data_IF_697699167712
#
_entry.id   IF_697699167712
#
_cell.length_a   1.000
_cell.length_b   1.000
_cell.length_c   1.000
_cell.angle_alpha   90.00
_cell.angle_beta   90.00
_cell.angle_gamma   90.00
#
_symmetry.space_group_name_H-M   'P 1'
#
loop_
_entity.id
_entity.type
_entity.pdbx_description
1 polymer ?
#
# COMPACT_ATOMS: atom_id res chain seq x y z
N UNK A 1 -5.30 -27.78 14.55
CA UNK A 1 -6.56 -28.23 13.93
C UNK A 1 -6.81 -26.43 14.36
N UNK A 2 -8.43 -25.97 13.84
CA UNK A 2 -8.55 -24.66 14.14
C UNK A 2 -10.24 -25.20 13.89
N UNK A 3 -10.12 -24.36 15.26
CA UNK A 3 -11.90 -24.50 15.96
C UNK A 3 -12.69 -23.68 14.87
N UNK A 4 -12.81 -23.61 13.72
CA UNK A 4 -13.79 -22.47 12.88
C UNK A 4 -15.24 -22.28 12.74
N UNK A 5 -15.67 -23.59 14.07
CA UNK A 5 -17.26 -23.78 14.48
C UNK A 5 -17.73 -22.61 15.02
N UNK A 6 -16.72 -22.57 16.41
CA UNK A 6 -16.93 -21.17 17.42
C UNK A 6 -16.25 -19.93 16.75
N UNK A 7 -15.37 -19.90 15.43
CA UNK A 7 -15.28 -19.01 15.08
C UNK A 7 -16.54 -18.00 14.37
N UNK A 8 -17.25 -19.09 13.77
CA UNK A 8 -18.22 -18.59 12.77
C UNK A 8 -19.72 -18.52 13.81
N UNK A 9 -19.97 -18.46 15.07
CA UNK A 9 -20.60 -17.96 15.46
C UNK A 9 -20.30 -17.12 16.81
N UNK A 10 -19.27 -16.16 15.89
CA UNK A 10 -18.87 -14.70 16.65
C UNK A 10 -18.78 -15.09 18.46
N UNK A 11 -18.11 -16.31 18.72
CA UNK A 11 -17.87 -16.27 20.62
C UNK A 11 -16.23 -16.90 20.06
N UNK A 12 -15.82 -16.51 19.54
CA UNK A 12 -14.11 -16.65 19.53
C UNK A 12 -13.49 -15.42 19.15
N UNK A 13 -12.87 -14.08 20.09
CA UNK A 13 -12.20 -13.32 19.54
C UNK A 13 -10.46 -14.25 18.70
N UNK A 14 -9.54 -13.65 17.93
CA UNK A 14 -8.47 -13.73 17.42
C UNK A 14 -8.08 -14.40 18.96
N UNK A 15 -8.00 -13.74 19.96
CA UNK A 15 -7.41 -14.45 21.23
C UNK A 15 -7.99 -15.96 21.92
N UNK A 16 -8.99 -16.56 21.57
CA UNK A 16 -9.37 -18.05 22.03
C UNK A 16 -9.39 -18.58 21.08
N UNK A 17 -9.02 -18.27 19.54
CA UNK A 17 -8.66 -19.42 18.49
C UNK A 17 -7.39 -20.29 18.47
N UNK A 18 -7.51 -21.46 18.83
CA UNK A 18 -6.55 -22.10 18.79
C UNK A 18 -5.95 -22.62 17.52
N UNK A 19 -5.02 -22.16 16.94
CA UNK A 19 -4.22 -22.69 15.41
C UNK A 19 -2.57 -23.37 15.73
N UNK A 20 -2.73 -24.82 15.21
CA UNK A 20 -1.61 -25.58 16.02
C UNK A 20 -0.85 -25.65 17.19
N UNK A 21 -2.09 -25.85 17.75
CA UNK A 21 -1.96 -25.70 19.53
C UNK A 21 -1.51 -24.57 20.07
N UNK A 22 -1.69 -23.61 19.33
CA UNK A 22 -1.39 -21.48 19.57
C UNK A 22 -2.61 -20.84 19.55
N UNK A 23 -2.19 -19.91 20.89
CA UNK A 23 -3.37 -18.71 20.45
C UNK A 23 -2.32 -17.60 20.58
N UNK A 24 -3.33 -16.31 20.14
CA UNK A 24 -3.00 -14.59 20.43
C UNK A 24 -2.43 -15.08 21.75
N UNK A 25 -1.09 -14.31 21.89
CA UNK A 25 -0.61 -14.53 23.59
C UNK A 25 0.04 -15.35 24.17
N UNK A 26 0.19 -16.44 23.24
CA UNK A 26 0.98 -17.55 23.97
C UNK A 26 2.42 -17.15 23.37
N UNK A 27 3.06 -18.18 23.77
CA UNK A 27 4.61 -17.92 24.44
C UNK A 27 4.98 -18.89 22.52
N UNK A 28 6.29 -19.22 21.73
CA UNK A 28 6.68 -19.85 21.21
C UNK A 28 6.57 -21.22 20.63
N UNK A 29 6.70 -21.68 22.38
CA UNK A 29 6.70 -22.81 22.82
C UNK A 29 5.55 -24.01 22.78
N UNK A 30 4.36 -22.95 22.14
CA UNK A 30 3.55 -23.48 22.04
C UNK A 30 2.61 -24.26 20.84
N UNK A 31 3.95 -23.69 20.13
CA UNK A 31 2.96 -23.90 19.05
C UNK A 31 3.63 -25.02 18.92
N UNK A 32 2.81 -26.01 17.89
CA UNK A 32 3.07 -27.57 17.07
C UNK A 32 3.77 -27.14 15.65
N UNK A 33 4.72 -27.88 16.23
CA UNK A 33 6.25 -28.04 15.15
C UNK A 33 5.90 -28.98 14.48
N UNK A 34 6.22 -29.08 13.32
CA UNK A 34 6.65 -30.32 12.35
C UNK A 34 8.50 -30.19 11.94
N UNK A 35 8.05 -30.99 10.59
CA UNK A 35 9.28 -31.27 10.37
C UNK A 35 9.37 -30.08 9.05
N UNK A 36 8.32 -28.84 8.37
CA UNK A 36 8.43 -28.28 7.80
C UNK A 36 8.59 -27.15 8.16
N UNK A 37 8.98 -26.93 9.24
CA UNK A 37 8.93 -25.32 10.00
C UNK A 37 9.88 -24.72 9.33
N UNK A 38 9.73 -23.04 9.39
CA UNK A 38 10.81 -22.39 9.04
C UNK A 38 10.60 -21.13 9.60
N UNK A 39 11.59 -20.47 9.96
CA UNK A 39 11.96 -19.48 11.11
C UNK A 39 12.24 -18.33 10.15
N UNK A 40 11.87 -17.20 10.59
CA UNK A 40 12.52 -15.93 9.89
C UNK A 40 12.71 -14.61 10.99
N UNK A 41 13.39 -14.64 11.90
CA UNK A 41 13.80 -13.87 12.84
C UNK A 41 13.72 -11.97 12.15
N UNK A 42 13.97 -10.98 13.19
CA UNK A 42 14.06 -10.13 12.97
C UNK A 42 15.77 -9.97 13.28
N UNK A 43 16.26 -9.82 12.04
CA UNK A 43 18.39 -10.09 12.24
C UNK A 43 18.61 -8.80 12.75
N UNK A 44 20.04 -9.10 13.70
CA UNK A 44 20.41 -7.95 13.90
C UNK A 44 21.56 -7.60 12.97
N UNK A 45 21.50 -8.10 11.78
CA UNK A 45 22.47 -7.69 10.35
C UNK A 45 21.89 -8.28 9.22
N UNK A 46 23.11 -8.01 8.47
CA UNK A 46 22.55 -8.62 7.10
C UNK A 46 22.24 -9.58 7.03
N UNK A 47 20.94 -10.48 6.46
CA UNK A 47 20.81 -11.63 6.30
C UNK A 47 19.94 -12.04 4.66
N UNK A 48 20.03 -13.10 4.26
CA UNK A 48 19.63 -14.04 3.37
C UNK A 48 18.78 -15.01 3.68
N UNK A 49 17.43 -15.04 2.79
CA UNK A 49 16.48 -16.45 3.15
C UNK A 49 16.46 -16.91 1.65
N UNK A 50 16.71 -18.26 1.75
CA UNK A 50 16.38 -19.02 0.67
C UNK A 50 15.70 -20.01 0.60
N UNK A 51 15.70 -21.26 -0.25
CA UNK A 51 15.21 -22.93 -0.09
C UNK A 51 16.07 -23.32 0.54
N UNK A 52 17.09 -23.02 0.70
CA UNK A 52 18.09 -23.98 1.95
C UNK A 52 18.39 -23.26 3.05
N UNK A 53 17.32 -22.54 3.54
CA UNK A 53 17.49 -21.77 4.80
C UNK A 53 17.92 -20.41 5.01
N UNK A 54 17.99 -20.18 5.89
CA UNK A 54 19.09 -18.58 6.60
C UNK A 54 20.57 -18.54 6.76
N UNK A 55 20.99 -17.04 5.76
CA UNK A 55 22.50 -17.25 6.10
C UNK A 55 22.74 -15.99 6.65
N UNK A 56 23.43 -15.37 7.61
CA UNK A 56 24.48 -14.69 7.54
C UNK A 56 25.43 -13.97 6.36
N UNK A 57 25.27 -12.87 5.95
CA UNK A 57 26.16 -12.02 5.37
C UNK A 57 27.26 -11.56 6.05
N UNK A 58 28.53 -12.04 6.16
CA UNK A 58 29.45 -11.19 6.90
C UNK A 58 30.04 -9.95 5.69
N UNK A 59 30.76 -9.36 6.48
CA UNK A 59 31.40 -7.66 6.21
C UNK A 59 31.98 -8.12 4.50
N UNK A 60 32.85 -9.65 4.45
CA UNK A 60 33.51 -9.66 3.27
C UNK A 60 32.36 -10.54 2.03
N UNK A 61 31.28 -10.06 2.42
CA UNK A 61 29.85 -11.04 1.68
C UNK A 61 29.73 -12.46 1.59
N UNK A 62 30.94 -13.30 2.32
CA UNK A 62 30.31 -14.70 2.22
C UNK A 62 29.64 -15.07 3.39
N UNK A 63 29.03 -15.98 2.89
CA UNK A 63 27.34 -16.24 3.38
C UNK A 63 27.29 -17.67 4.35
N UNK A 64 27.13 -17.30 5.67
CA UNK A 64 26.96 -18.43 6.52
C UNK A 64 25.85 -19.10 7.11
N UNK A 65 25.57 -20.64 7.32
CA UNK A 65 24.58 -20.89 7.17
C UNK A 65 23.85 -20.74 8.50
N UNK A 66 22.68 -20.56 8.96
CA UNK A 66 22.10 -20.08 10.14
C UNK A 66 21.53 -21.32 10.94
N UNK A 67 21.86 -22.36 11.77
CA UNK A 67 21.08 -23.54 12.13
C UNK A 67 19.84 -22.97 12.57
N UNK A 68 18.04 -23.75 12.22
CA UNK A 68 17.08 -23.78 12.83
C UNK A 68 16.97 -23.39 13.99
N UNK A 69 17.54 -24.21 14.65
CA UNK A 69 17.94 -24.00 16.40
C UNK A 69 17.85 -22.46 16.97
N UNK A 70 19.36 -21.72 16.10
CA UNK A 70 19.86 -20.30 16.03
C UNK A 70 19.00 -19.31 16.06
N UNK A 71 17.68 -20.08 14.67
CA UNK A 71 17.01 -19.11 14.30
C UNK A 71 15.33 -19.44 15.40
N UNK A 72 15.44 -20.08 15.60
CA UNK A 72 14.56 -20.20 16.71
C UNK A 72 14.71 -19.36 17.88
N UNK A 73 15.91 -19.33 18.66
CA UNK A 73 16.04 -19.01 20.19
C UNK A 73 15.92 -17.26 19.57
N UNK A 74 16.56 -16.98 18.32
CA UNK A 74 16.40 -15.44 18.25
C UNK A 74 15.25 -15.05 18.00
N UNK A 75 13.95 -15.93 17.07
CA UNK A 75 12.81 -15.89 16.90
C UNK A 75 11.98 -15.21 18.34
N UNK A 76 12.25 -15.94 19.66
CA UNK A 76 11.87 -16.39 20.67
C UNK A 76 12.31 -14.86 21.11
N UNK A 77 13.62 -14.12 21.33
CA UNK A 77 14.16 -13.55 22.20
C UNK A 77 13.78 -11.73 21.35
N UNK A 78 14.21 -12.03 19.63
CA UNK A 78 13.42 -10.62 19.70
C UNK A 78 12.26 -10.71 18.61
N UNK A 79 11.46 -11.74 18.25
CA UNK A 79 10.48 -11.50 17.26
C UNK A 79 11.03 -12.01 15.78
N UNK A 80 9.87 -12.22 15.40
CA UNK A 80 10.06 -12.88 13.85
C UNK A 80 8.42 -13.96 13.50
N UNK A 81 8.83 -13.93 12.43
CA UNK A 81 8.15 -15.31 11.88
C UNK A 81 8.55 -16.71 12.32
N UNK A 82 7.27 -17.44 12.33
CA UNK A 82 7.34 -18.92 12.53
C UNK A 82 6.60 -19.62 11.06
N UNK A 83 6.73 -20.03 10.55
CA UNK A 83 5.95 -20.65 9.19
C UNK A 83 5.64 -22.27 9.11
N UNK A 84 4.82 -23.02 9.90
CA UNK A 84 4.23 -24.17 9.60
C UNK A 84 3.50 -24.65 8.56
N UNK A 85 3.67 -25.16 7.51
CA UNK A 85 2.62 -25.82 6.77
C UNK A 85 1.39 -25.09 6.11
N UNK A 86 1.50 -23.87 5.19
CA UNK A 86 0.24 -22.94 4.93
C UNK A 86 0.17 -21.81 6.48
N UNK A 87 0.65 -22.52 7.89
CA UNK A 87 -0.23 -21.01 9.03
C UNK A 87 1.81 -20.36 8.47
N UNK A 88 1.48 -19.11 8.99
CA UNK A 88 2.42 -18.41 9.74
C UNK A 88 2.41 -17.52 11.00
N UNK A 89 3.11 -17.84 11.99
CA UNK A 89 2.88 -17.17 13.35
C UNK A 89 3.80 -15.66 13.33
N UNK A 90 3.50 -14.63 13.48
CA UNK A 90 3.97 -13.59 13.74
C UNK A 90 4.22 -13.17 15.18
N UNK A 91 5.27 -12.95 16.12
CA UNK A 91 5.53 -12.93 17.43
C UNK A 91 6.48 -11.56 17.56
N UNK A 92 6.55 -11.41 18.94
CA UNK A 92 6.64 -10.33 19.29
C UNK A 92 7.49 -10.29 21.10
N UNK A 93 8.65 -9.86 20.89
CA UNK A 93 8.52 -10.23 22.87
C UNK A 93 8.29 -11.15 23.33
N UNK A 94 8.57 -12.62 22.26
CA UNK A 94 8.77 -14.03 22.65
C UNK A 94 6.83 -14.45 22.65
N UNK A 95 6.00 -13.61 22.51
CA UNK A 95 4.61 -14.05 22.06
C UNK A 95 3.55 -14.00 20.92
N UNK A 96 3.11 -14.78 20.30
CA UNK A 96 2.30 -15.00 19.34
C UNK A 96 1.88 -13.56 19.00
N UNK A 97 1.53 -12.28 17.79
CA UNK A 97 1.51 -11.71 18.43
C UNK A 97 -0.33 -11.43 17.34
N UNK A 98 -0.21 -12.29 16.24
CA UNK A 98 -0.95 -12.77 15.12
C UNK A 98 -0.48 -13.96 14.15
N UNK A 99 -1.51 -14.65 13.81
CA UNK A 99 -1.49 -15.85 12.76
C UNK A 99 -2.26 -15.70 11.90
N UNK A 100 -1.61 -15.81 10.77
CA UNK A 100 -1.96 -16.09 9.15
C UNK A 100 -2.18 -17.29 8.93
N UNK A 101 -3.32 -17.82 8.27
CA UNK A 101 -3.61 -19.19 7.76
C UNK A 101 -3.94 -19.46 6.15
N UNK A 102 -3.19 -20.04 5.39
CA UNK A 102 -3.17 -20.20 4.20
C UNK A 102 -3.59 -21.68 3.74
N UNK A 103 -4.40 -21.91 2.33
CA UNK A 103 -3.60 -23.42 2.04
C UNK A 103 -5.17 -24.29 2.57
N UNK A 104 -4.95 -25.26 2.75
CA UNK A 104 -5.93 -25.98 2.66
C UNK A 104 -6.97 -26.20 3.73
N UNK A 105 -6.15 -25.77 4.80
CA UNK A 105 -6.61 -25.44 6.21
C UNK A 105 -7.88 -24.52 6.39
N UNK A 106 -8.02 -23.57 5.40
CA UNK A 106 -9.59 -22.52 5.11
C UNK A 106 -10.66 -23.36 4.39
N UNK A 107 -10.54 -24.63 4.04
CA UNK A 107 -11.70 -25.32 2.84
C UNK A 107 -12.77 -26.05 4.14
N UNK A 108 -12.16 -25.82 5.64
CA UNK A 108 -13.03 -25.98 6.83
C UNK A 108 -13.99 -24.48 6.60
N UNK A 109 -13.54 -23.32 6.35
CA UNK A 109 -14.81 -22.24 6.41
C UNK A 109 -16.14 -22.18 5.79
N UNK A 110 -15.69 -23.38 4.73
CA UNK A 110 -16.73 -23.79 3.38
C UNK A 110 -17.46 -21.79 2.94
N UNK A 111 -16.70 -21.18 2.90
CA UNK A 111 -17.14 -20.03 2.84
C UNK A 111 -17.05 -19.91 0.95
N UNK A 112 -17.76 -20.21 0.15
CA UNK A 112 -18.09 -20.39 -1.65
C UNK A 112 -18.44 -19.32 -2.12
N UNK A 113 -18.94 -18.11 -1.76
CA UNK A 113 -19.29 -17.26 -2.23
C UNK A 113 -18.77 -15.22 -1.31
N UNK A 114 -18.38 -14.13 -1.63
CA UNK A 114 -17.73 -13.27 -0.91
C UNK A 114 -18.97 -12.88 0.10
N UNK A 115 -20.20 -12.82 -0.05
CA UNK A 115 -21.75 -12.65 0.71
C UNK A 115 -21.68 -13.49 1.71
N UNK A 116 -20.88 -14.68 1.56
CA UNK A 116 -20.85 -15.88 3.00
C UNK A 116 -19.91 -15.58 4.16
N UNK A 117 -18.84 -14.58 3.50
CA UNK A 117 -18.08 -13.98 5.02
C UNK A 117 -19.22 -13.34 5.73
N UNK A 118 -19.81 -12.38 4.94
CA UNK A 118 -21.03 -11.41 6.04
C UNK A 118 -22.14 -12.20 6.65
N UNK A 119 -22.43 -13.13 5.93
CA UNK A 119 -22.85 -14.16 6.51
C UNK A 119 -22.41 -14.78 8.05
N UNK A 120 -21.18 -14.98 7.95
CA UNK A 120 -20.72 -16.11 8.73
C UNK A 120 -20.02 -15.33 9.86
N UNK A 121 -19.79 -14.10 9.55
CA UNK A 121 -19.05 -13.26 10.41
C UNK A 121 -19.70 -11.66 11.11
N UNK A 122 -21.13 -11.42 10.48
CA UNK A 122 -21.53 -10.18 10.29
C UNK A 122 -21.02 -9.27 9.17
N UNK A 123 -21.77 -7.74 9.63
CA UNK A 123 -21.23 -7.11 8.73
C UNK A 123 -19.28 -6.32 9.16
N UNK A 124 -18.36 -6.47 7.93
CA UNK A 124 -17.04 -6.28 8.46
C UNK A 124 -16.92 -4.54 9.04
N UNK A 125 -16.11 -4.40 9.76
CA UNK A 125 -15.57 -2.89 10.32
C UNK A 125 -14.96 -2.23 9.22
N UNK A 126 -14.43 -2.40 8.07
CA UNK A 126 -13.95 -2.50 6.89
C UNK A 126 -13.14 -3.47 5.57
N UNK A 127 -13.61 -2.56 4.82
CA UNK A 127 -13.07 -3.57 3.62
C UNK A 127 -11.48 -2.65 2.83
N UNK A 128 -10.75 -3.31 2.90
CA UNK A 128 -9.62 -3.02 1.78
C UNK A 128 -9.33 -3.69 0.62
N UNK A 129 -8.66 -3.50 -0.69
CA UNK A 129 -8.13 -4.06 -1.68
C UNK A 129 -6.74 -4.23 -1.76
N UNK A 130 -6.04 -5.23 -1.50
CA UNK A 130 -4.89 -5.41 -1.16
C UNK A 130 -4.15 -6.63 -2.67
N UNK A 131 -3.62 -6.10 -3.56
CA UNK A 131 -2.90 -7.11 -4.50
C UNK A 131 -4.08 -8.39 -5.21
N UNK A 132 -5.04 -7.63 -5.52
CA UNK A 132 -6.60 -8.03 -5.84
C UNK A 132 -7.43 -8.70 -4.90
N UNK A 133 -6.63 -8.39 -3.65
CA UNK A 133 -7.70 -9.63 -2.86
C UNK A 133 -8.69 -7.99 -1.86
N UNK A 134 -10.02 -8.59 -1.68
CA UNK A 134 -10.91 -7.80 -1.16
C UNK A 134 -10.76 -8.42 0.37
N UNK A 135 -9.90 -7.89 1.26
CA UNK A 135 -9.74 -7.83 2.95
C UNK A 135 -10.67 -7.19 3.62
N UNK A 136 -11.03 -8.19 4.20
CA UNK A 136 -12.67 -7.93 5.28
C UNK A 136 -12.44 -8.11 6.75
N UNK A 137 -12.51 -6.82 7.31
CA UNK A 137 -11.63 -6.73 8.76
C UNK A 137 -12.65 -6.04 10.30
N UNK A 138 -12.56 -7.34 10.94
CA UNK A 138 -13.24 -7.58 11.76
C UNK A 138 -12.77 -7.12 13.44
N UNK A 139 -12.60 -6.08 13.68
CA UNK A 139 -12.34 -5.70 14.72
C UNK A 139 -12.21 -6.00 16.23
N UNK A 140 -13.59 -6.05 16.53
CA UNK A 140 -14.02 -7.02 17.62
C UNK A 140 -13.72 -8.16 17.71
N UNK A 141 -13.78 -8.81 16.83
CA UNK A 141 -13.52 -10.18 16.64
C UNK A 141 -11.61 -10.61 16.71
N UNK A 142 -11.35 -9.42 16.13
CA UNK A 142 -9.25 -9.33 15.91
C UNK A 142 -9.32 -10.34 14.87
N UNK A 143 -10.02 -10.41 13.57
CA UNK A 143 -9.82 -11.45 12.38
C UNK A 143 -9.82 -10.18 11.17
N UNK A 144 -9.46 -10.76 10.08
CA UNK A 144 -9.03 -10.78 9.19
C UNK A 144 -9.37 -11.48 7.94
N UNK A 145 -10.30 -11.20 7.04
CA UNK A 145 -10.53 -12.66 5.87
C UNK A 145 -10.14 -12.23 4.23
N UNK A 146 -9.52 -12.24 3.70
CA UNK A 146 -8.62 -12.32 2.37
C UNK A 146 -9.67 -12.70 1.52
N UNK A 147 -10.64 -12.38 0.54
CA UNK A 147 -11.65 -12.75 -0.84
C UNK A 147 -10.55 -12.53 -1.96
N UNK A 148 -10.15 -13.57 -2.75
CA UNK A 148 -9.75 -13.72 -3.96
C UNK A 148 -11.00 -13.37 -5.05
N UNK A 149 -11.11 -12.51 -5.69
CA UNK A 149 -12.77 -12.39 -6.50
C UNK A 149 -12.64 -12.94 -7.81
N UNK A 150 -10.48 -13.25 -8.39
CA UNK A 150 -10.47 -14.11 -9.34
C UNK A 150 -10.78 -15.60 -9.45
N UNK A 151 -10.36 -16.09 -8.57
CA UNK A 151 -10.18 -17.22 -8.20
C UNK A 151 -11.76 -17.58 -7.23
N UNK A 152 -12.52 -16.95 -6.60
CA UNK A 152 -13.88 -17.32 -5.87
C UNK A 152 -13.62 -17.69 -4.84
N UNK A 153 -12.41 -17.33 -4.25
CA UNK A 153 -11.83 -18.15 -2.82
C UNK A 153 -11.46 -17.38 -1.44
N UNK A 154 -11.57 -17.75 -0.73
CA UNK A 154 -10.65 -16.73 1.11
C UNK A 154 -9.13 -17.44 0.80
N UNK A 155 -8.48 -16.50 0.32
CA UNK A 155 -7.23 -17.13 0.31
C UNK A 155 -6.31 -16.80 1.77
N UNK A 156 -7.10 -16.13 2.65
CA UNK A 156 -6.08 -16.10 4.00
C UNK A 156 -6.70 -15.81 5.05
N UNK A 157 -7.23 -16.28 6.23
CA UNK A 157 -7.74 -15.66 7.18
C UNK A 157 -6.46 -15.34 8.48
N UNK A 158 -5.97 -14.14 8.52
CA UNK A 158 -5.65 -13.28 9.67
C UNK A 158 -6.27 -12.96 11.05
N UNK A 159 -5.46 -13.73 12.36
CA UNK A 159 -5.96 -13.60 13.64
C UNK A 159 -5.41 -12.72 14.23
N UNK A 160 -6.00 -11.96 15.23
CA UNK A 160 -4.52 -10.84 16.12
C UNK A 160 -4.79 -9.75 15.94
N UNK A 161 -4.12 -8.73 16.18
CA UNK A 161 -4.27 -6.94 16.38
C UNK A 161 -4.60 -7.01 14.71
N UNK A 162 -6.15 -6.71 14.84
CA UNK A 162 -6.37 -5.72 13.03
C UNK A 162 -5.98 -4.54 12.85
N UNK A 163 -4.38 -3.91 12.29
CA UNK A 163 -4.01 -2.96 12.40
C UNK A 163 -4.90 -2.58 10.73
N UNK A 164 -5.82 -1.83 10.66
CA UNK A 164 -6.79 -1.54 9.54
C UNK A 164 -6.99 0.05 9.88
N UNK A 165 -6.58 1.10 8.56
CA UNK A 165 -7.26 2.42 8.78
C UNK A 165 -7.95 2.45 7.61
N UNK A 166 -8.81 2.96 6.90
CA UNK A 166 -8.97 3.82 5.76
C UNK A 166 -8.19 4.11 5.01
N UNK A 167 -7.95 4.45 4.01
CA UNK A 167 -7.22 5.48 3.23
C UNK A 167 -7.55 6.54 3.36
N UNK A 168 -6.68 7.64 3.86
CA UNK A 168 -7.36 9.18 3.77
C UNK A 168 -5.90 9.82 2.57
N UNK A 169 -6.95 10.39 2.06
CA UNK A 169 -6.83 11.10 0.56
C UNK A 169 -6.58 12.49 0.69
N UNK A 170 -5.25 13.16 0.67
CA UNK A 170 -5.33 14.50 0.40
C UNK A 170 -4.98 15.42 -0.97
N UNK A 171 -4.52 16.69 -0.50
CA UNK A 171 -4.19 17.04 -2.04
C UNK A 171 -2.67 16.61 -2.54
N UNK A 172 -2.02 15.88 -2.28
CA UNK A 172 -0.96 14.94 -2.40
C UNK A 172 -1.70 13.93 -3.33
N UNK A 173 -2.32 13.17 -3.01
CA UNK A 173 -3.09 11.95 -3.85
C UNK A 173 -3.49 12.55 -4.90
N UNK A 174 -4.36 14.41 -4.95
CA UNK A 174 -4.64 15.01 -6.40
C UNK A 174 -3.62 15.00 -7.43
N UNK A 175 -2.48 15.53 -7.10
CA UNK A 175 -1.15 15.64 -7.68
C UNK A 175 -1.02 14.24 -8.33
N UNK A 176 -0.98 12.99 -7.26
CA UNK A 176 -0.42 12.00 -8.07
C UNK A 176 -1.19 11.52 -8.75
N UNK A 177 -2.71 11.18 -8.61
CA UNK A 177 -3.60 10.50 -9.83
C UNK A 177 -3.79 11.56 -10.86
N UNK A 178 -3.49 13.42 -10.56
CA UNK A 178 -3.87 13.93 -12.03
C UNK A 178 -2.08 13.37 -13.02
N UNK A 179 -1.01 13.67 -12.17
CA UNK A 179 0.04 12.75 -13.37
C UNK A 179 0.52 11.89 -13.62
N UNK A 180 -0.45 10.73 -12.88
CA UNK A 180 -0.60 9.58 -13.64
C UNK A 180 -1.70 9.18 -14.39
N UNK A 181 -2.40 10.54 -14.91
CA UNK A 181 -3.42 10.29 -15.82
C UNK A 181 -3.06 10.88 -16.91
N UNK A 182 -3.61 10.02 -17.88
CA UNK A 182 -2.87 10.66 -19.56
C UNK A 182 -4.11 11.95 -19.63
N UNK A 183 -4.86 12.24 -19.01
CA UNK A 183 -5.57 13.97 -18.70
C UNK A 183 -4.39 15.16 -18.26
N UNK A 184 -3.54 14.76 -18.01
CA UNK A 184 -2.35 16.05 -17.55
C UNK A 184 -1.79 16.90 -18.90
N UNK A 185 -1.97 15.80 -20.11
CA UNK A 185 -1.73 16.38 -21.34
C UNK A 185 -0.89 16.08 -22.72
N UNK A 186 -1.00 14.62 -22.90
CA UNK A 186 -0.54 13.79 -23.52
C UNK A 186 -1.03 13.39 -24.83
N UNK A 187 -1.56 14.33 -25.51
CA UNK A 187 -2.87 13.68 -26.33
C UNK A 187 -2.16 12.41 -27.47
N UNK A 188 -0.99 12.06 -27.52
CA UNK A 188 -0.20 11.23 -28.34
C UNK A 188 -0.43 9.44 -27.06
N UNK A 189 -0.76 10.01 -25.99
CA UNK A 189 -0.97 8.55 -25.07
C UNK A 189 -2.11 7.44 -25.50
N UNK A 190 -1.69 6.17 -26.05
CA UNK A 190 -2.58 4.98 -26.16
C UNK A 190 -3.25 4.75 -24.81
N UNK A 191 -4.92 5.31 -24.83
CA UNK A 191 -5.23 4.30 -23.63
C UNK A 191 -4.62 2.89 -23.21
N UNK A 192 -4.29 2.48 -22.10
CA UNK A 192 -4.83 1.24 -22.11
C UNK A 192 -6.07 0.41 -21.83
N UNK A 193 -6.21 -0.73 -22.99
CA UNK A 193 -7.23 -1.39 -22.64
C UNK A 193 -8.31 -2.12 -21.84
N UNK A 194 -7.29 -2.40 -20.56
CA UNK A 194 -7.96 -2.74 -19.25
C UNK A 194 -8.67 -2.02 -18.61
N UNK A 195 -9.09 -0.57 -18.94
CA UNK A 195 -10.08 0.23 -18.70
C UNK A 195 -9.67 0.86 -17.00
N UNK A 196 -8.04 0.48 -16.98
CA UNK A 196 -7.58 1.49 -15.67
C UNK A 196 -7.13 2.86 -16.24
N UNK A 197 -7.27 3.21 -17.09
CA UNK A 197 -7.42 4.95 -17.67
C UNK A 197 -8.83 5.91 -17.22
N UNK A 198 -9.92 4.66 -17.69
CA UNK A 198 -11.44 5.37 -17.07
C UNK A 198 -11.20 5.63 -15.44
N UNK A 199 -10.73 4.54 -14.72
CA UNK A 199 -10.80 4.75 -13.03
C UNK A 199 -10.16 5.56 -13.16
N UNK A 200 -9.02 5.69 -13.52
CA UNK A 200 -7.77 7.20 -12.98
C UNK A 200 -8.34 8.29 -13.23
N UNK A 201 -9.55 8.43 -14.44
CA UNK A 201 -10.35 9.36 -14.50
C UNK A 201 -11.23 9.89 -13.67
N UNK A 202 -11.87 8.33 -13.43
CA UNK A 202 -13.13 8.69 -12.72
C UNK A 202 -12.24 9.31 -11.13
N UNK A 203 -11.20 8.62 -10.37
CA UNK A 203 -10.61 9.06 -8.96
C UNK A 203 -10.00 10.39 -9.16
N UNK A 204 -9.72 10.94 -10.27
CA UNK A 204 -9.41 12.25 -10.99
C UNK A 204 -10.73 13.14 -10.15
N UNK A 205 -11.72 12.95 -10.84
CA UNK A 205 -12.33 13.83 -10.80
C UNK A 205 -13.42 13.77 -9.87
N UNK A 206 -13.73 12.26 -8.87
CA UNK A 206 -13.76 12.54 -7.61
C UNK A 206 -12.97 13.42 -6.84
N UNK A 207 -11.85 13.37 -6.67
CA UNK A 207 -10.87 14.34 -5.72
C UNK A 207 -11.25 15.72 -5.96
N UNK A 208 -11.19 16.09 -8.00
CA UNK A 208 -11.52 17.16 -7.67
C UNK A 208 -12.75 17.95 -7.54
N UNK A 209 -13.76 16.81 -6.93
CA UNK A 209 -15.34 17.58 -6.42
C UNK A 209 -14.89 17.38 -4.74
N UNK A 210 -14.41 16.52 -4.45
CA UNK A 210 -13.83 16.32 -2.82
C UNK A 210 -13.48 17.97 -2.35
N UNK A 211 -12.36 18.10 -3.66
CA UNK A 211 -11.87 19.35 -3.08
C UNK A 211 -12.09 20.87 -3.88
N UNK A 212 -13.20 20.50 -4.54
CA UNK A 212 -14.22 21.79 -5.14
C UNK A 212 -13.22 22.47 -5.78
N UNK A 213 -12.15 21.94 -7.01
CA UNK A 213 -11.43 22.26 -7.80
C UNK A 213 -11.84 22.86 -8.91
N UNK A 214 -12.98 22.39 -9.24
CA UNK A 214 -13.63 22.28 -10.45
C UNK A 214 -13.54 21.44 -11.57
N UNK A 215 -13.66 21.65 -12.79
CA UNK A 215 -13.24 20.53 -13.85
C UNK A 215 -11.94 20.45 -14.11
N UNK A 216 -11.46 18.93 -15.06
CA UNK A 216 -9.56 18.67 -15.04
C UNK A 216 -9.34 19.94 -15.73
N UNK A 217 -10.43 20.74 -16.37
CA UNK A 217 -9.89 21.63 -17.63
C UNK A 217 -9.57 22.74 -16.78
N UNK A 218 -10.08 23.09 -16.23
CA UNK A 218 -10.26 24.40 -15.42
C UNK A 218 -9.42 24.03 -13.86
N UNK A 219 -9.08 22.56 -13.25
CA UNK A 219 -7.69 22.45 -12.80
C UNK A 219 -6.46 22.80 -13.03
N UNK A 220 -6.24 21.99 -14.51
CA UNK A 220 -5.01 22.73 -15.53
C UNK A 220 -4.63 24.26 -15.91
N UNK A 221 -5.45 24.61 -15.83
CA UNK A 221 -5.53 26.50 -15.98
C UNK A 221 -5.51 26.62 -14.25
N UNK A 222 -5.29 26.32 -13.40
CA UNK A 222 -5.58 27.03 -11.69
C UNK A 222 -6.05 27.95 -11.35
N UNK A 223 -7.85 27.73 -12.56
CA UNK A 223 -9.00 28.68 -12.00
C UNK A 223 -8.83 28.66 -10.64
N UNK A 224 -8.97 27.55 -9.56
CA UNK A 224 -9.77 27.66 -8.72
C UNK A 224 -8.78 28.74 -7.75
N UNK A 225 -7.65 29.05 -8.12
CA UNK A 225 -6.82 29.81 -7.23
C UNK A 225 -6.93 31.80 -7.77
N UNK A 226 -7.86 31.84 -9.00
CA UNK A 226 -8.10 33.20 -9.12
C UNK A 226 -8.56 34.19 -7.85
N UNK A 227 -9.46 33.37 -7.15
CA UNK A 227 -9.78 34.22 -5.97
C UNK A 227 -9.32 33.87 -4.63
N UNK A 228 -8.00 33.21 -4.80
CA UNK A 228 -7.43 32.99 -3.27
C UNK A 228 -6.12 33.85 -3.14
N UNK A 229 -6.03 34.85 -2.04
CA UNK A 229 -5.15 35.52 -1.91
C UNK A 229 -4.08 34.92 -1.20
N UNK A 230 -2.51 35.16 -1.88
CA UNK A 230 -1.33 34.94 -1.86
C UNK A 230 -1.24 34.35 -0.38
N UNK A 231 -1.61 35.59 0.82
CA UNK A 231 -0.91 35.16 2.07
C UNK A 231 -1.94 34.36 2.71
N UNK A 232 -3.20 33.32 2.00
CA UNK A 232 -3.90 31.87 2.40
C UNK A 232 -2.55 30.96 2.67
N UNK A 233 -1.68 30.72 2.10
CA UNK A 233 -0.55 29.85 1.50
C UNK A 233 0.75 30.14 2.23
N UNK A 234 1.19 30.90 3.33
CA UNK A 234 2.09 30.90 3.91
C UNK A 234 3.12 29.73 4.21
N UNK A 235 3.12 28.46 4.02
CA UNK A 235 3.82 27.23 3.88
C UNK A 235 4.33 27.37 2.24
N UNK A 236 3.57 27.51 1.22
CA UNK A 236 3.92 27.42 0.25
C UNK A 236 4.99 28.72 -0.19
N UNK A 237 4.92 29.72 -0.05
CA UNK A 237 5.65 31.09 0.37
C UNK A 237 7.05 30.79 1.12
N UNK A 238 6.77 30.03 2.48
CA UNK A 238 8.11 30.17 3.03
C UNK A 238 9.07 28.92 1.98
N UNK A 239 8.40 27.85 1.81
CA UNK A 239 9.33 26.62 0.98
C UNK A 239 9.80 27.66 -0.44
N UNK A 240 8.90 28.26 -1.07
CA UNK A 240 9.79 29.04 -2.55
C UNK A 240 10.69 30.15 -1.72
N UNK A 241 10.66 30.50 -0.85
CA UNK A 241 11.97 31.49 -0.71
C UNK A 241 12.86 30.54 -0.17
N UNK A 242 13.19 29.45 0.87
CA UNK A 242 13.87 28.56 1.12
C UNK A 242 14.89 28.19 -0.37
N UNK A 243 14.40 28.31 -1.67
CA UNK A 243 15.40 28.50 -2.70
C UNK A 243 15.09 29.78 -3.74
N UNK A 244 14.43 30.50 -3.40
CA UNK A 244 14.85 31.93 -4.43
C UNK A 244 15.77 32.56 -3.94
N UNK A 245 16.49 32.51 -2.87
CA UNK A 245 17.46 33.04 -2.04
C UNK A 245 17.11 34.70 -2.24
N UNK A 246 17.85 35.20 -2.86
CA UNK A 246 17.95 36.74 -2.64
C UNK A 246 16.68 37.24 -3.89
N UNK A 247 16.19 36.75 -4.51
CA UNK A 247 15.48 36.93 -5.79
C UNK A 247 13.65 36.67 -5.23
N UNK A 248 13.68 38.19 -3.92
CA UNK A 248 12.06 37.78 -3.78
C UNK A 248 10.78 37.88 -4.87
N UNK A 249 10.30 37.39 -5.17
CA UNK A 249 9.08 36.85 -5.43
C UNK A 249 8.20 38.30 -5.36
N UNK A 250 8.27 38.77 -6.33
CA UNK A 250 7.34 40.36 -7.08
C UNK A 250 6.15 39.81 -7.83
N UNK A 251 5.08 40.38 -6.77
CA UNK A 251 3.59 40.23 -7.09
C UNK A 251 3.58 38.97 -8.13
N UNK A 252 3.27 37.77 -7.33
CA UNK A 252 3.23 36.53 -9.07
C UNK A 252 1.78 36.18 -8.84
N UNK A 253 0.87 35.92 -9.85
CA UNK A 253 -0.37 35.33 -10.09
C UNK A 253 0.18 33.65 -9.34
N UNK A 254 -0.85 33.35 -8.44
CA UNK A 254 -0.60 32.14 -8.16
C UNK A 254 -1.37 31.12 -9.04
N UNK A 255 -2.14 31.39 -10.27
CA UNK A 255 -2.23 30.68 -11.14
C UNK A 255 -0.97 30.36 -11.93
N UNK A 256 -0.36 31.37 -12.22
CA UNK A 256 0.96 31.52 -13.37
C UNK A 256 2.19 30.30 -12.14
N UNK A 257 2.14 30.71 -10.71
CA UNK A 257 2.78 29.32 -10.09
C UNK A 257 2.23 28.06 -10.29
N UNK A 258 0.91 28.10 -9.78
CA UNK A 258 0.68 26.47 -9.74
C UNK A 258 1.18 25.92 -11.50
N UNK A 259 0.54 26.77 -12.63
CA UNK A 259 0.08 25.92 -13.78
C UNK A 259 1.92 26.33 -14.06
N UNK A 260 2.91 26.69 -14.13
CA UNK A 260 4.55 26.34 -14.07
C UNK A 260 4.79 25.10 -13.35
N UNK A 261 4.86 25.11 -12.07
CA UNK A 261 5.05 23.68 -10.95
C UNK A 261 4.38 22.95 -12.21
N UNK A 262 3.37 22.72 -11.68
CA UNK A 262 2.65 21.67 -12.35
C UNK A 262 2.66 21.22 -13.69
N UNK A 263 3.49 22.33 -14.58
CA UNK A 263 4.22 22.04 -15.95
C UNK A 263 5.61 21.33 -15.91
N UNK A 264 6.62 21.53 -15.01
CA UNK A 264 7.71 20.95 -14.51
C UNK A 264 7.13 19.74 -14.02
N UNK A 265 7.04 20.17 -12.63
CA UNK A 265 6.55 18.19 -12.48
C UNK A 265 6.25 17.54 -13.40
N UNK A 266 5.27 17.15 -13.92
CA UNK A 266 4.69 16.66 -15.21
C UNK A 266 6.12 16.11 -16.14
N UNK A 267 7.08 17.24 -16.31
CA UNK A 267 7.93 17.08 -17.34
C UNK A 267 8.90 16.01 -16.75
N UNK A 268 9.24 16.23 -15.41
CA UNK A 268 10.23 15.45 -14.47
C UNK A 268 9.34 14.02 -14.00
N UNK A 269 8.21 14.19 -13.90
CA UNK A 269 7.44 12.80 -13.56
C UNK A 269 7.66 12.11 -15.03
N UNK A 270 7.66 12.08 -16.28
CA UNK A 270 8.20 11.63 -17.47
C UNK A 270 9.30 10.93 -17.35
N UNK A 271 10.80 11.81 -16.87
CA UNK A 271 11.93 10.91 -16.59
C UNK A 271 12.00 10.55 -15.54
N UNK A 272 11.22 10.43 -14.37
CA UNK A 272 11.27 9.73 -13.19
C UNK A 272 11.39 8.27 -13.22
N UNK A 273 9.39 8.30 -14.22
CA UNK A 273 8.77 7.09 -14.62
C UNK A 273 9.60 6.05 -16.17
N UNK A 274 10.48 6.72 -16.69
CA UNK A 274 11.01 6.28 -17.56
C UNK A 274 11.67 4.73 -17.67
N UNK A 275 11.44 3.97 -16.83
CA UNK A 275 11.90 2.91 -16.29
C UNK A 275 10.70 1.92 -16.10
N UNK A 276 9.35 2.93 -15.60
CA UNK A 276 8.15 1.54 -15.45
C UNK A 276 7.92 0.90 -16.60
N UNK A 277 7.67 -0.24 -16.93
CA UNK A 277 7.35 -1.22 -17.56
C UNK A 277 8.43 -1.86 -18.36
N UNK A 278 10.03 -2.19 -17.91
CA UNK A 278 10.35 -3.09 -18.13
C UNK A 278 10.10 -4.06 -17.06
N UNK A 279 9.34 -5.17 -17.53
CA UNK A 279 9.15 -6.53 -16.70
C UNK A 279 10.33 -7.52 -16.60
N UNK A 280 10.90 -7.67 -18.03
CA UNK A 280 11.81 -8.86 -17.92
C UNK A 280 13.26 -8.33 -18.96
N UNK A 281 14.42 -8.34 -18.39
CA UNK A 281 15.26 -7.88 -18.89
C UNK A 281 16.45 -9.27 -18.56
N UNK A 282 16.48 -10.33 -19.83
CA UNK A 282 17.62 -11.51 -19.16
C UNK A 282 19.06 -11.01 -18.97
N UNK A 283 19.63 -9.62 -19.90
CA UNK A 283 21.17 -8.96 -20.08
C UNK A 283 21.39 -8.52 -18.73
N UNK A 284 22.65 -8.86 -18.38
CA UNK A 284 23.07 -7.86 -17.05
C UNK A 284 23.52 -6.69 -17.48
N UNK A 285 23.88 -6.10 -19.05
CA UNK A 285 23.92 -4.96 -18.68
C UNK A 285 22.82 -4.07 -18.95
N UNK A 286 21.70 -4.24 -19.80
CA UNK A 286 20.67 -3.78 -19.19
C UNK A 286 19.96 -3.97 -18.02
N UNK A 287 20.16 -5.20 -16.92
CA UNK A 287 19.69 -4.91 -15.27
C UNK A 287 20.26 -3.86 -14.99
N UNK A 288 21.55 -3.31 -15.03
CA UNK A 288 23.03 -3.29 -14.43
C UNK A 288 21.88 -1.17 -15.20
N UNK A 289 21.51 -0.90 -16.15
CA UNK A 289 21.05 0.00 -16.63
C UNK A 289 19.84 0.61 -15.97
N UNK A 290 18.89 -0.58 -15.84
CA UNK A 290 17.71 -0.03 -14.94
C UNK A 290 17.78 -0.11 -13.47
N UNK A 291 18.70 -0.52 -12.87
CA UNK A 291 19.33 0.03 -11.56
C UNK A 291 19.73 1.52 -11.63
N UNK A 292 20.45 1.74 -12.26
CA UNK A 292 21.01 3.06 -12.33
C UNK A 292 20.30 3.92 -12.68
N UNK A 293 19.14 4.02 -13.57
CA UNK A 293 18.26 4.70 -14.12
C UNK A 293 17.16 4.64 -12.49
N UNK A 294 17.03 3.94 -11.88
CA UNK A 294 15.99 3.53 -10.79
C UNK A 294 16.70 4.49 -9.24
N UNK A 295 17.86 4.20 -9.68
CA UNK A 295 18.49 5.12 -8.13
C UNK A 295 18.38 6.76 -8.51
N UNK A 296 18.63 7.22 -9.86
CA UNK A 296 18.79 8.45 -10.50
C UNK A 296 17.02 8.86 -10.65
N UNK A 297 15.87 8.17 -10.28
CA UNK A 297 14.58 8.44 -10.93
C UNK A 297 14.40 8.73 -9.51
N UNK A 298 14.76 7.91 -8.67
CA UNK A 298 14.66 8.06 -7.14
C UNK A 298 14.96 9.29 -6.64
N UNK A 299 16.21 9.64 -6.85
CA UNK A 299 16.76 10.74 -6.22
C UNK A 299 16.38 12.10 -7.05
N UNK A 300 15.96 12.20 -8.27
CA UNK A 300 15.00 13.23 -8.76
C UNK A 300 13.43 13.31 -8.02
N UNK A 301 13.04 12.00 -7.84
CA UNK A 301 11.71 12.30 -6.91
C UNK A 301 11.46 12.51 -5.82
N UNK A 302 12.73 12.20 -5.03
CA UNK A 302 13.47 13.39 -3.58
C UNK A 302 13.73 14.32 -3.53
N UNK A 303 13.93 14.77 -5.11
CA UNK A 303 14.48 16.64 -5.12
C UNK A 303 13.25 17.29 -5.42
N UNK A 304 11.93 16.52 -6.08
CA UNK A 304 10.94 17.16 -6.05
C UNK A 304 9.85 17.32 -4.68
N UNK A 305 9.65 16.46 -3.88
CA UNK A 305 9.15 16.81 -2.85
C UNK A 305 9.13 18.26 -2.29
N UNK A 306 9.78 19.02 -2.16
CA UNK A 306 9.31 20.65 -2.10
C UNK A 306 8.09 20.83 -3.06
N UNK A 307 8.51 20.85 -4.25
CA UNK A 307 7.44 21.20 -5.18
C UNK A 307 6.09 20.59 -5.30
N UNK A 308 5.68 19.35 -4.66
CA UNK A 308 4.94 18.76 -4.70
C UNK A 308 4.17 19.25 -2.99
N UNK A 309 4.83 19.32 -2.32
CA UNK A 309 4.38 20.25 -0.86
C UNK A 309 3.80 21.38 -1.22
N UNK A 310 4.35 22.48 -2.07
CA UNK A 310 4.02 23.35 -2.73
C UNK A 310 2.88 23.59 -3.36
N UNK A 311 2.57 22.36 -4.60
CA UNK A 311 1.55 22.33 -5.33
C UNK A 311 0.00 22.08 -4.38
N UNK A 312 0.51 20.93 -2.76
CA UNK A 312 -0.33 20.09 -2.10
C UNK A 312 -0.90 21.62 -1.29
N UNK A 313 -0.48 22.49 -1.07
CA UNK A 313 -0.74 23.59 0.09
C UNK A 313 -1.62 24.16 -0.81
N UNK A 314 -1.04 24.67 -2.13
CA UNK A 314 -1.66 25.62 -3.45
C UNK A 314 -3.48 24.78 -3.37
N UNK A 315 -3.55 23.13 -3.60
CA UNK A 315 -4.61 22.90 -3.65
C UNK A 315 -5.56 22.73 -2.59
N UNK A 316 -5.38 22.35 -1.01
CA UNK A 316 -5.91 22.39 -0.20
C UNK A 316 -4.53 23.20 1.14
N UNK A 317 -4.70 24.41 1.26
CA UNK A 317 -4.33 25.09 2.47
C UNK A 317 -4.32 24.77 3.47
N UNK A 318 -6.01 24.02 3.89
CA UNK A 318 -6.54 23.78 4.91
C UNK A 318 -5.73 22.49 5.36
N UNK A 319 -4.85 21.42 4.75
CA UNK A 319 -4.73 20.24 4.77
C UNK A 319 -5.77 19.58 4.83
N UNK A 320 -7.20 20.16 4.15
CA UNK A 320 -8.14 18.92 4.54
C UNK A 320 -8.08 17.34 3.31
N UNK A 321 -8.87 16.61 4.15
CA UNK A 321 -8.49 15.08 3.70
C UNK A 321 -9.69 14.01 3.96
N UNK A 322 -9.85 13.47 3.01
CA UNK A 322 -11.28 11.96 2.79
C UNK A 322 -10.97 10.55 3.25
N UNK A 323 -11.36 9.78 3.75
CA UNK A 323 -11.58 8.62 4.11
C UNK A 323 -11.55 8.13 2.64
N UNK A 324 -11.30 6.93 2.18
CA UNK A 324 -11.98 6.61 0.67
C UNK A 324 -13.25 6.32 0.75
N UNK A 325 -13.98 5.16 2.31
CA UNK A 325 -15.17 5.38 2.40
C UNK A 325 -15.87 6.59 1.62
N UNK A 326 -15.53 7.54 2.36
CA UNK A 326 -16.20 8.65 2.42
C UNK A 326 -16.19 9.69 1.14
N UNK A 327 -15.49 9.59 0.08
CA UNK A 327 -15.05 9.56 -1.34
C UNK A 327 -15.86 8.60 -2.58
N UNK A 328 -16.03 7.53 -2.25
CA UNK A 328 -17.26 6.52 -2.46
C UNK A 328 -18.52 7.01 -2.51
N UNK A 329 -19.23 7.67 -1.07
CA UNK A 329 -20.35 7.37 -0.70
C UNK A 329 -20.96 8.94 -1.42
N UNK A 330 -20.22 10.08 -1.44
CA UNK A 330 -20.19 11.52 -1.77
C UNK A 330 -19.88 11.84 -2.78
N UNK A 331 -18.73 11.12 -3.30
CA UNK A 331 -17.78 11.90 -4.80
C UNK A 331 -17.71 11.00 -6.16
N UNK A 332 -18.64 9.90 -5.44
CA UNK A 332 -18.20 8.57 -6.89
C UNK A 332 -17.01 8.02 -7.53
N UNK A 333 -16.41 7.90 -6.11
CA UNK A 333 -14.80 7.64 -6.12
C UNK A 333 -15.14 6.14 -6.45
N UNK A 334 -14.75 5.36 -7.61
CA UNK A 334 -14.30 4.10 -8.27
C UNK A 334 -13.52 2.86 -6.89
N UNK A 335 -14.53 2.26 -6.72
CA UNK A 335 -14.40 1.20 -5.77
C UNK A 335 -13.71 -0.15 -6.36
N UNK A 336 -12.28 0.68 -6.98
CA UNK A 336 -11.95 -0.85 -7.71
C UNK A 336 -10.26 -0.56 -7.77
N UNK A 337 -9.23 -1.81 -7.86
CA UNK A 337 -8.32 -1.79 -7.94
C UNK A 337 -7.78 -1.52 -9.05
N UNK A 338 -6.61 -0.77 -9.37
CA UNK A 338 -6.10 -0.55 -10.47
C UNK A 338 -4.97 -1.79 -10.94
N UNK A 339 -4.61 -2.68 -9.85
CA UNK A 339 -3.71 -4.07 -9.94
C UNK A 339 -4.44 -5.22 -10.59
N UNK A 340 -5.99 -4.90 -10.30
CA UNK A 340 -7.03 -5.84 -10.50
C UNK A 340 -7.21 -6.48 -11.67
N UNK A 341 -7.32 -4.97 -12.63
CA UNK A 341 -7.56 -4.24 -13.80
C UNK A 341 -6.68 -4.90 -14.81
N UNK A 342 -5.58 -5.21 -14.55
CA UNK A 342 -3.98 -5.41 -15.00
C UNK A 342 -3.79 -6.76 -15.24
N UNK A 343 -4.33 -7.74 -14.59
CA UNK A 343 -4.25 -9.19 -14.51
C UNK A 343 -5.36 -9.98 -14.89
N UNK A 344 -6.78 -8.97 -15.72
CA UNK A 344 -6.86 -9.67 -16.31
C UNK A 344 -7.19 -9.94 -17.68
N UNK A 345 -6.20 -9.12 -18.32
CA UNK A 345 -5.09 -9.35 -19.68
C UNK A 345 -4.18 -10.27 -19.86
N UNK A 346 -3.43 -10.59 -18.62
CA UNK A 346 -2.69 -11.90 -19.08
C UNK A 346 -3.25 -13.14 -18.84
#
# INVERSE_FOLDING_TARGET
MIDWDALRSGRVDGRSARVRGARIGDAIGAIELDASVRYESIASGPRSHGTDGAFDILPDGRRVPVSPETLREEVAARGGRVFVAGTTFELRDGVVRRIWVRGPGLEALRIRAEEEIDRAFGRPDGVELVLGWRVHHFFAAAISIAWDAATARVEHVAFGEVIWRPRVLGAIDVLHEWLGSPLAGDPTARAPSDGSLAVRHARVNALLRAFELGSPQSFARGEFLRARALDAHPRALARLAKHAGDRRPRDFSLVILFTTLMRYRRDADRVVRGSEGWLEAGDAGVLTALALQDRASRALGAALVDIDDVLAELIAPDGRTFTEPDLVARWGWPDVDLLHLRAQEL
#
